data_IF_160557341507
#
_entry.id   IF_160557341507
#
_cell.length_a   1.000
_cell.length_b   1.000
_cell.length_c   1.000
_cell.angle_alpha   90.00
_cell.angle_beta   90.00
_cell.angle_gamma   90.00
#
_symmetry.space_group_name_H-M   'P 1'
#
loop_
_entity.id
_entity.type
_entity.pdbx_description
1 polymer ?
#
# COMPACT_ATOMS: atom_id res chain seq x y z
N UNK A 1 -13.15 -3.19 -22.71
CA UNK A 1 -12.73 -4.45 -21.74
C UNK A 1 -11.36 -4.55 -21.98
N UNK A 2 -10.55 -4.33 -20.61
CA UNK A 2 -9.79 -5.40 -20.19
C UNK A 2 -9.68 -5.67 -18.97
N UNK A 3 -10.25 -6.82 -18.56
CA UNK A 3 -10.32 -7.32 -16.96
C UNK A 3 -8.68 -8.17 -17.09
N UNK A 4 -7.88 -7.10 -15.99
CA UNK A 4 -6.69 -7.55 -16.12
C UNK A 4 -6.76 -8.56 -15.33
N UNK A 5 -6.23 -9.89 -15.85
CA UNK A 5 -6.62 -11.31 -14.91
C UNK A 5 -5.50 -11.00 -13.48
N UNK A 6 -5.96 -11.59 -12.52
CA UNK A 6 -5.06 -11.48 -11.12
C UNK A 6 -3.31 -11.62 -10.93
N UNK A 7 -2.95 -12.54 -12.19
CA UNK A 7 -1.59 -13.01 -12.22
C UNK A 7 -0.87 -11.51 -13.10
N UNK A 8 -1.62 -10.66 -13.50
CA UNK A 8 -1.06 -10.03 -13.80
C UNK A 8 -1.10 -8.36 -13.33
N UNK A 9 -1.68 -8.36 -12.66
CA UNK A 9 -1.62 -7.41 -11.41
C UNK A 9 -1.12 -7.61 -10.63
N UNK A 10 -0.69 -8.93 -10.12
CA UNK A 10 0.65 -9.13 -8.69
C UNK A 10 1.32 -8.79 -9.70
N UNK A 11 2.06 -9.64 -11.17
CA UNK A 11 3.43 -9.41 -11.03
C UNK A 11 3.48 -7.76 -11.49
N UNK A 12 2.36 -6.36 -11.98
CA UNK A 12 2.97 -5.34 -11.81
C UNK A 12 2.65 -4.89 -10.40
N UNK A 13 2.33 -4.66 -9.62
CA UNK A 13 2.78 -4.13 -8.50
C UNK A 13 4.05 -5.15 -7.98
N UNK A 14 4.31 -6.28 -8.27
CA UNK A 14 5.23 -6.59 -7.82
C UNK A 14 6.42 -6.15 -8.05
N UNK A 15 6.76 -5.97 -9.59
CA UNK A 15 7.86 -5.91 -9.85
C UNK A 15 8.12 -4.00 -9.38
N UNK A 16 6.54 -3.00 -9.72
CA UNK A 16 7.15 -1.89 -9.10
C UNK A 16 7.19 -1.40 -7.31
N UNK A 17 6.87 -2.89 -6.55
CA UNK A 17 7.42 -2.71 -5.03
C UNK A 17 8.67 -3.26 -4.63
N UNK A 18 8.76 -3.92 -5.20
CA UNK A 18 10.52 -4.52 -5.74
C UNK A 18 11.48 -3.89 -5.95
N UNK A 19 11.56 -2.85 -6.94
CA UNK A 19 12.44 -1.68 -7.18
C UNK A 19 12.21 -0.94 -6.05
N UNK A 20 11.07 -0.32 -5.55
CA UNK A 20 11.03 0.61 -4.18
C UNK A 20 11.06 0.06 -2.79
N UNK A 21 11.37 -0.74 -2.78
CA UNK A 21 11.37 -1.93 -1.41
C UNK A 21 12.91 -2.05 -0.81
N UNK A 22 13.66 -2.91 -2.37
CA UNK A 22 15.24 -2.85 -2.42
C UNK A 22 15.82 -1.47 -2.26
N UNK A 23 15.58 -0.47 -3.00
CA UNK A 23 15.98 0.86 -2.87
C UNK A 23 15.86 1.27 -1.39
N UNK A 24 15.04 1.47 -0.98
CA UNK A 24 14.47 1.56 0.68
C UNK A 24 15.50 1.18 1.65
N UNK A 25 15.32 -0.39 1.42
CA UNK A 25 16.40 -1.52 2.29
C UNK A 25 17.80 -1.50 2.15
N UNK A 26 18.10 -1.05 0.95
CA UNK A 26 19.97 -0.72 0.34
C UNK A 26 20.10 0.40 1.48
N UNK A 27 19.25 1.74 1.10
CA UNK A 27 19.51 2.77 1.72
C UNK A 27 19.61 3.23 2.98
N UNK A 28 18.58 2.31 3.55
CA UNK A 28 18.37 2.68 5.58
C UNK A 28 18.90 1.08 6.23
N UNK A 29 19.47 0.06 5.36
CA UNK A 29 20.13 -1.05 5.89
C UNK A 29 21.76 -1.09 5.62
N UNK A 30 22.13 -0.19 4.72
CA UNK A 30 23.83 -0.37 3.94
C UNK A 30 24.30 1.05 4.41
N UNK A 31 23.66 2.07 3.70
CA UNK A 31 24.24 2.85 3.41
C UNK A 31 23.97 4.15 4.61
N UNK A 32 22.75 4.27 5.35
CA UNK A 32 22.28 4.80 6.58
C UNK A 32 21.57 4.81 7.54
N UNK A 33 21.98 3.08 8.47
CA UNK A 33 21.39 2.70 9.24
C UNK A 33 20.82 3.20 10.53
N UNK A 34 21.73 4.91 10.49
CA UNK A 34 21.67 5.06 11.57
C UNK A 34 20.66 6.37 11.59
N UNK A 35 19.69 6.58 10.30
CA UNK A 35 18.66 7.33 9.37
C UNK A 35 17.42 6.61 9.64
N UNK A 36 17.49 5.67 9.34
CA UNK A 36 16.18 4.53 8.93
C UNK A 36 14.94 4.43 9.98
N UNK A 37 15.45 4.59 10.97
CA UNK A 37 14.32 4.24 12.19
C UNK A 37 14.06 5.47 12.50
N UNK A 38 14.92 6.84 12.72
CA UNK A 38 14.15 8.10 12.61
C UNK A 38 13.64 8.39 11.28
N UNK A 39 13.82 8.43 10.56
CA UNK A 39 13.13 8.47 9.09
C UNK A 39 11.46 8.21 9.21
N UNK A 40 11.21 6.13 9.10
CA UNK A 40 10.53 5.82 9.46
C UNK A 40 9.12 5.93 10.58
N UNK A 41 9.91 6.50 11.62
CA UNK A 41 9.00 7.14 12.85
C UNK A 41 8.40 8.61 12.26
N UNK A 42 9.17 9.07 11.92
CA UNK A 42 9.02 10.53 11.50
C UNK A 42 8.00 10.40 10.32
N UNK A 43 8.10 9.66 9.51
CA UNK A 43 7.31 9.46 8.14
C UNK A 43 5.89 9.21 9.00
N UNK A 44 5.98 8.00 9.74
CA UNK A 44 4.25 7.61 10.22
C UNK A 44 3.72 8.43 11.20
N UNK A 45 4.52 9.08 11.52
CA UNK A 45 4.06 9.71 12.41
C UNK A 45 3.35 11.24 11.33
N UNK A 46 3.92 11.61 10.70
CA UNK A 46 3.76 12.94 9.61
C UNK A 46 2.67 12.41 8.78
N UNK A 47 2.52 11.27 8.07
CA UNK A 47 1.64 11.08 6.98
C UNK A 47 0.71 10.14 8.39
N UNK A 48 1.00 9.37 8.78
CA UNK A 48 -0.70 8.66 9.49
C UNK A 48 -1.72 9.47 9.57
N UNK A 49 -1.81 11.10 9.66
CA UNK A 49 -3.30 11.84 9.32
C UNK A 49 -3.90 11.40 8.14
N UNK A 50 -3.19 11.80 7.19
CA UNK A 50 -3.31 11.54 5.31
C UNK A 50 -3.94 10.15 5.14
N UNK A 51 -3.07 8.90 5.54
CA UNK A 51 -2.99 7.92 5.29
C UNK A 51 -4.39 7.60 6.23
N UNK A 52 -4.94 8.07 7.52
CA UNK A 52 -6.21 7.36 8.10
C UNK A 52 -7.08 8.34 7.29
N UNK A 53 -7.02 9.42 6.65
CA UNK A 53 -7.98 10.27 6.15
C UNK A 53 -8.57 9.51 4.87
N UNK A 54 -7.50 9.44 3.82
CA UNK A 54 -7.74 8.87 2.78
C UNK A 54 -8.51 7.30 3.11
N UNK A 55 -7.68 6.59 3.80
CA UNK A 55 -8.86 5.15 5.02
C UNK A 55 -9.74 5.72 4.83
N UNK A 56 -10.64 6.58 5.53
CA UNK A 56 -11.78 6.56 5.98
C UNK A 56 -12.68 6.92 4.12
N UNK A 57 -11.80 7.99 3.49
CA UNK A 57 -12.65 8.17 2.50
C UNK A 57 -12.53 6.70 1.88
N UNK A 58 -12.11 6.16 1.41
CA UNK A 58 -12.03 4.94 -0.02
C UNK A 58 -12.89 3.78 1.13
N UNK A 59 -13.23 3.73 2.31
CA UNK A 59 -13.65 2.78 2.84
C UNK A 59 -15.12 3.10 2.41
N UNK A 60 -15.51 4.67 2.63
CA UNK A 60 -17.09 5.18 2.60
C UNK A 60 -17.14 4.41 1.17
N UNK A 61 -16.16 5.18 0.12
CA UNK A 61 -16.76 4.63 -1.16
C UNK A 61 -16.87 3.26 -1.52
N UNK A 62 -15.95 2.72 -1.19
CA UNK A 62 -16.09 1.03 -0.91
C UNK A 62 -17.30 0.54 -0.30
N UNK A 63 -17.70 0.82 0.78
CA UNK A 63 -18.81 0.26 1.21
C UNK A 63 -20.16 0.61 0.73
N UNK A 64 -20.19 1.57 -0.63
CA UNK A 64 -21.16 2.00 -1.17
C UNK A 64 -21.39 0.27 -2.50
N UNK A 65 -20.21 -0.38 -2.77
CA UNK A 65 -20.35 -1.07 -3.95
C UNK A 65 -20.02 -2.30 -3.70
N UNK A 66 -19.36 -2.63 -2.32
CA UNK A 66 -18.89 -3.68 -1.74
C UNK A 66 -19.88 -4.10 -0.43
N UNK A 67 -19.68 -5.65 0.07
CA UNK A 67 -20.24 -5.82 1.74
C UNK A 67 -19.31 -5.22 2.50
N UNK A 68 -20.26 -4.76 3.33
CA UNK A 68 -19.09 -4.27 4.34
C UNK A 68 -17.55 -4.93 4.30
N UNK A 69 -17.58 -6.15 4.37
CA UNK A 69 -16.31 -7.14 5.19
C UNK A 69 -15.52 -6.98 4.22
N UNK A 70 -15.63 -6.71 3.11
CA UNK A 70 -14.50 -7.07 1.63
C UNK A 70 -14.23 -5.42 1.48
N UNK A 71 -15.42 -3.97 1.77
CA UNK A 71 -14.71 -2.95 1.87
C UNK A 71 -13.82 -2.64 2.79
N UNK A 72 -13.93 -3.50 4.19
CA UNK A 72 -13.15 -3.18 5.19
C UNK A 72 -11.85 -4.03 4.71
N UNK A 73 -11.66 -5.29 4.07
CA UNK A 73 -10.49 -5.92 3.70
C UNK A 73 -9.70 -4.68 2.72
N UNK A 74 -10.47 -4.27 1.66
CA UNK A 74 -9.66 -3.32 0.66
C UNK A 74 -9.23 -2.80 1.61
N UNK A 75 -10.07 -1.41 2.04
CA UNK A 75 -9.46 -0.45 2.52
C UNK A 75 -8.38 -0.81 3.44
N UNK A 76 -8.02 -1.48 4.43
CA UNK A 76 -7.36 -2.21 5.21
C UNK A 76 -5.71 -2.75 4.59
N UNK A 77 -6.14 -3.58 3.30
CA UNK A 77 -4.90 -3.82 3.03
C UNK A 77 -3.96 -2.50 1.98
N UNK A 78 -5.22 -1.23 1.58
CA UNK A 78 -4.54 -0.18 0.97
C UNK A 78 -3.34 0.34 2.14
N UNK A 79 -4.29 0.32 3.35
CA UNK A 79 -3.77 1.30 4.57
C UNK A 79 -2.19 0.55 4.72
N UNK A 80 -2.26 -0.93 5.16
CA UNK A 80 -1.08 -1.19 5.30
C UNK A 80 -0.11 -0.93 4.64
N UNK A 81 -0.58 -1.15 3.16
CA UNK A 81 0.41 -0.89 2.15
C UNK A 81 0.96 0.52 2.11
N UNK A 82 0.23 1.27 2.91
CA UNK A 82 1.13 2.35 3.02
C UNK A 82 1.83 2.96 3.84
N UNK A 83 1.20 2.10 5.20
CA UNK A 83 2.08 2.37 6.67
C UNK A 83 4.14 1.46 6.01
N UNK A 84 3.36 0.89 5.11
CA UNK A 84 4.84 -0.14 4.99
C UNK A 84 5.98 0.74 4.41
N UNK A 85 5.85 1.97 3.68
CA UNK A 85 6.67 2.85 3.19
C UNK A 85 7.68 3.49 4.86
N UNK A 86 7.25 3.10 6.19
CA UNK A 86 7.85 3.57 7.53
C UNK A 86 8.17 2.76 8.20
N UNK A 87 7.68 1.48 7.73
CA UNK A 87 8.03 0.07 8.60
C UNK A 87 9.05 -0.22 7.49
N UNK A 88 9.61 0.03 6.32
CA UNK A 88 10.74 -1.03 5.69
C UNK A 88 11.99 0.19 5.89
N UNK A 89 12.00 1.10 5.72
CA UNK A 89 13.20 1.95 6.69
C UNK A 89 13.38 1.72 7.94
N UNK A 90 12.34 0.94 9.37
CA UNK A 90 13.08 0.82 10.68
C UNK A 90 13.18 -0.68 10.52
N UNK A 91 12.87 -1.78 9.92
CA UNK A 91 13.54 -3.26 10.02
C UNK A 91 14.84 -2.93 8.89
N UNK A 92 14.97 -2.36 7.94
CA UNK A 92 16.01 -2.37 6.86
C UNK A 92 17.23 -1.82 8.02
N UNK A 93 16.89 -0.66 8.80
CA UNK A 93 18.31 -0.29 9.93
C UNK A 93 18.54 -1.36 10.86
N UNK A 94 17.09 -1.91 11.65
CA UNK A 94 17.47 -2.60 12.39
C UNK A 94 18.34 -4.11 12.38
N UNK A 95 18.21 -4.47 10.67
CA UNK A 95 19.18 -5.75 10.37
C UNK A 95 20.12 -5.51 10.04
N UNK A 96 20.08 -4.13 9.19
CA UNK A 96 21.87 -3.42 8.76
C UNK A 96 22.42 -3.61 9.58
N UNK A 97 22.41 -2.93 10.86
CA UNK A 97 23.22 -2.92 12.17
C UNK A 97 23.49 -4.71 12.97
N UNK A 98 22.39 -4.94 12.86
CA UNK A 98 22.40 -6.74 13.29
C UNK A 98 23.77 -7.74 12.47
N UNK A 99 23.34 -7.69 11.33
CA UNK A 99 24.11 -8.16 10.07
C UNK A 99 25.26 -7.54 9.33
N UNK A 100 25.52 -6.42 9.83
CA UNK A 100 26.74 -5.57 9.03
C UNK A 100 26.12 -5.11 7.81
N UNK A 101 25.26 -4.90 7.30
CA UNK A 101 25.27 -4.37 6.41
C UNK A 101 24.85 -5.76 5.11
N UNK A 102 24.97 -6.56 5.38
CA UNK A 102 24.94 -7.69 4.54
C UNK A 102 23.81 -7.85 3.23
N UNK A 103 24.58 -7.29 2.49
CA UNK A 103 23.34 -7.12 1.08
C UNK A 103 22.68 -8.34 0.02
N UNK A 104 22.83 -9.25 0.71
CA UNK A 104 22.33 -10.83 0.61
C UNK A 104 20.88 -10.64 1.62
N UNK A 105 21.31 -10.13 2.94
CA UNK A 105 20.05 -10.36 3.67
C UNK A 105 19.23 -9.14 3.67
N UNK A 106 19.48 -8.32 3.18
CA UNK A 106 19.08 -6.99 2.79
C UNK A 106 18.15 -7.19 1.89
N UNK A 107 18.90 -7.82 0.52
CA UNK A 107 17.72 -8.23 -0.34
C UNK A 107 16.47 -9.24 -0.53
N UNK A 108 16.80 -10.28 0.78
CA UNK A 108 15.58 -11.11 0.91
C UNK A 108 14.41 -10.35 1.64
N UNK A 109 15.31 -9.17 2.51
CA UNK A 109 14.41 -8.48 3.38
C UNK A 109 13.72 -7.80 2.42
N UNK A 110 13.80 -6.60 1.33
CA UNK A 110 13.29 -6.15 0.14
C UNK A 110 12.38 -6.70 -0.95
N UNK A 111 12.69 -7.97 -0.62
CA UNK A 111 12.29 -8.83 -1.70
C UNK A 111 11.02 -9.43 -0.69
N UNK A 112 10.73 -9.60 -0.17
CA UNK A 112 9.94 -10.35 1.24
C UNK A 112 8.88 -9.37 1.20
N UNK A 113 9.10 -7.85 1.55
CA UNK A 113 8.70 -6.63 1.62
C UNK A 113 7.38 -6.43 0.75
N UNK A 114 8.65 -6.77 -0.94
CA UNK A 114 7.84 -6.49 -2.37
C UNK A 114 6.78 -7.32 -2.30
N UNK A 115 6.70 -8.96 -1.86
CA UNK A 115 5.74 -10.15 -2.22
C UNK A 115 4.42 -9.29 -1.51
N UNK A 116 4.82 -9.12 -0.12
CA UNK A 116 3.62 -8.60 0.82
C UNK A 116 2.77 -7.42 0.72
N UNK A 117 3.69 -6.40 -0.16
CA UNK A 117 3.11 -5.38 -0.64
C UNK A 117 2.55 -5.85 -2.47
N UNK A 118 3.03 -6.53 -3.04
CA UNK A 118 1.92 -6.85 -4.29
C UNK A 118 1.11 -7.50 -4.02
N UNK A 119 0.84 -8.51 -2.83
CA UNK A 119 -0.37 -9.57 -2.52
C UNK A 119 -1.43 -8.50 -1.87
N UNK A 120 -1.28 -7.39 -0.97
CA UNK A 120 -2.06 -6.67 -0.43
C UNK A 120 -3.07 -5.72 -1.48
N UNK A 121 -2.14 -5.12 -2.54
CA UNK A 121 -2.37 -4.27 -3.53
C UNK A 121 -3.60 -5.22 -4.31
N UNK A 122 -2.77 -6.40 -4.77
CA UNK A 122 -3.48 -7.26 -5.47
C UNK A 122 -4.84 -8.07 -5.02
N UNK A 123 -4.62 -7.98 -3.91
CA UNK A 123 -6.31 -8.40 -2.63
C UNK A 123 -6.93 -7.16 -2.56
N UNK A 124 -6.24 -6.01 -2.82
CA UNK A 124 -7.09 -4.78 -2.79
C UNK A 124 -7.90 -4.55 -4.21
N UNK A 125 -7.71 -5.05 -5.34
CA UNK A 125 -8.13 -5.18 -6.74
C UNK A 125 -7.55 -3.69 -7.59
N UNK A 126 -5.80 -3.21 -6.85
CA UNK A 126 -5.38 -2.15 -7.55
C UNK A 126 -4.29 -2.97 -8.25
N UNK A 127 -4.38 -1.65 -9.75
CA UNK A 127 -5.02 -0.92 -9.61
C UNK A 127 -6.39 -1.24 -9.94
N UNK A 128 -7.27 -0.48 -9.63
CA UNK A 128 -8.54 -0.88 -10.15
C UNK A 128 -8.95 -0.52 -11.76
N UNK A 129 -9.42 -1.53 -11.98
CA UNK A 129 -10.23 -1.33 -13.94
C UNK A 129 -10.97 0.18 -13.53
N UNK A 130 -11.12 0.37 -15.08
CA UNK A 130 -12.06 1.62 -15.34
C UNK A 130 -13.57 1.08 -14.95
N UNK A 131 -14.04 0.33 -14.94
CA UNK A 131 -15.39 -0.54 -14.43
C UNK A 131 -15.37 -0.27 -13.08
N UNK A 132 -14.20 -0.68 -12.19
CA UNK A 132 -14.93 -0.57 -10.70
C UNK A 132 -14.60 0.96 -10.21
N UNK A 133 -13.85 1.83 -10.83
CA UNK A 133 -14.13 3.50 -11.02
C UNK A 133 -14.94 3.92 -11.33
N UNK A 134 -15.79 3.26 -12.77
CA UNK A 134 -17.42 3.69 -12.96
C UNK A 134 -17.79 3.41 -11.85
N UNK A 135 -18.29 1.91 -11.43
CA UNK A 135 -19.08 1.78 -10.26
C UNK A 135 -19.13 2.80 -9.11
N UNK A 136 -17.76 3.39 -8.77
CA UNK A 136 -17.61 4.11 -7.66
C UNK A 136 -18.41 4.87 -7.90
N UNK A 137 -17.41 5.47 -9.08
CA UNK A 137 -18.81 7.43 -9.22
C UNK A 137 -20.16 6.86 -9.51
N UNK A 138 -20.40 6.12 -10.09
CA UNK A 138 -21.99 5.72 -10.39
C UNK A 138 -22.74 5.87 -9.03
N UNK A 139 -22.07 5.21 -8.06
CA UNK A 139 -23.15 5.07 -6.48
C UNK A 139 -22.75 6.66 -5.62
N UNK A 140 -21.91 6.90 -6.11
CA UNK A 140 -21.31 8.67 -5.36
C UNK A 140 -21.95 9.52 -6.04
N UNK A 141 -22.62 9.33 -7.26
CA UNK A 141 -24.05 10.23 -7.97
C UNK A 141 -25.28 9.78 -7.58
N UNK A 142 -25.39 8.66 -7.14
CA UNK A 142 -27.02 8.28 -6.67
C UNK A 142 -27.13 8.88 -5.35
N UNK A 143 -25.68 9.35 -4.86
CA UNK A 143 -26.51 9.15 -2.76
C UNK A 143 -26.07 10.61 -2.86
N UNK A 144 -25.78 11.34 -4.21
CA UNK A 144 -25.91 12.86 -3.75
C UNK A 144 -28.06 13.17 -3.32
N UNK A 145 -27.64 14.07 -2.20
CA UNK A 145 -28.80 14.36 -2.08
C UNK A 145 -29.64 15.39 -2.87
N UNK A 146 -28.98 15.94 -4.21
CA UNK A 146 -30.10 16.45 -5.13
C UNK A 146 -30.50 16.51 -5.70
N UNK A 147 -30.32 14.29 -6.04
CA UNK A 147 -31.56 13.63 -6.76
C UNK A 147 -33.17 13.06 -5.56
N UNK A 148 -33.03 13.06 -4.51
CA UNK A 148 -34.00 12.57 -3.15
C UNK A 148 -34.85 13.79 -3.28
N UNK A 149 -34.71 15.12 -3.80
CA UNK A 149 -35.61 16.31 -3.28
C UNK A 149 -36.02 16.75 -4.95
N UNK A 150 -36.23 15.94 -5.88
CA UNK A 150 -36.73 15.78 -7.16
C UNK A 150 -37.85 14.57 -6.97
#
# INVERSE_FOLDING_TARGET
MINVPPKRKFIYNFVTRLISAEVLVIIFGKYAPEVGVKFGILWSLVMAPIILHTYREEWQSLSKVYPKRDADRIANNLLITRFMIGIIPITASIFGRWFNGNLLVLGTLGLLFAIVAAKLLTDAGYPLSKEEKRRMLCAENESSPERLAL
#
